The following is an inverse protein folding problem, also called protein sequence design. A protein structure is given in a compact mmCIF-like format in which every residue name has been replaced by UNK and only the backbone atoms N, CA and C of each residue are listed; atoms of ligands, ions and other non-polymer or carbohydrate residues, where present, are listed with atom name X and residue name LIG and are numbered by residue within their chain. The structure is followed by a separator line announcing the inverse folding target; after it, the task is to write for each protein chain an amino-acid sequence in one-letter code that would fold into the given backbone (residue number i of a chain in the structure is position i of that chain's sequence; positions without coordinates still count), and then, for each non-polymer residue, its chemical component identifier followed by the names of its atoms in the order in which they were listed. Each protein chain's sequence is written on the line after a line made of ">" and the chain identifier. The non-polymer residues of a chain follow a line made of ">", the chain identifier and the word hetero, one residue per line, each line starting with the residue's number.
data_IF_806625864187
#
_entry.id   IF_806625864187
#
_cell.length_a   1.000
_cell.length_b   1.000
_cell.length_c   1.000
_cell.angle_alpha   90.00
_cell.angle_beta   90.00
_cell.angle_gamma   90.00
#
_symmetry.space_group_name_H-M   'P 1'
#
loop_
_entity.id
_entity.type
_entity.pdbx_description
1 polymer ?
#
# COMPACT_ATOMS: atom_id res chain seq x y z
N UNK A 1 21.62 -50.36 57.67
CA UNK A 1 22.24 -49.68 56.86
C UNK A 1 22.18 -49.54 55.68
N UNK A 2 21.44 -50.34 55.33
CA UNK A 2 20.63 -50.84 54.17
C UNK A 2 20.09 -49.95 52.95
N UNK A 3 18.66 -49.17 53.84
CA UNK A 3 17.92 -48.34 53.28
C UNK A 3 18.39 -46.76 52.86
N UNK A 4 19.65 -46.26 53.16
CA UNK A 4 19.93 -44.86 52.77
C UNK A 4 20.58 -44.64 51.34
N UNK A 5 21.11 -46.03 50.94
CA UNK A 5 21.82 -45.94 49.53
C UNK A 5 20.87 -46.16 48.02
N UNK A 6 19.83 -47.03 48.37
CA UNK A 6 18.61 -47.13 47.48
C UNK A 6 17.89 -45.77 46.94
N UNK A 7 17.68 -44.76 48.12
CA UNK A 7 16.69 -43.85 48.46
C UNK A 7 17.41 -42.94 47.02
N UNK A 8 19.34 -42.68 47.46
CA UNK A 8 19.75 -41.49 47.01
C UNK A 8 19.98 -42.16 45.18
N UNK A 9 20.35 -43.84 45.08
CA UNK A 9 20.45 -43.87 44.19
C UNK A 9 19.42 -43.45 42.94
N UNK A 10 18.18 -44.15 43.73
CA UNK A 10 16.92 -43.65 43.39
C UNK A 10 16.75 -42.07 43.05
N UNK A 11 16.90 -41.23 43.62
CA UNK A 11 17.39 -39.90 43.52
C UNK A 11 18.48 -39.32 42.35
N UNK A 12 19.17 -40.20 41.94
CA UNK A 12 20.36 -40.03 41.29
C UNK A 12 19.76 -40.34 39.63
N UNK A 13 18.76 -41.30 39.45
CA UNK A 13 18.22 -41.91 38.36
C UNK A 13 17.07 -41.16 37.65
N UNK A 14 16.19 -40.42 38.65
CA UNK A 14 15.42 -39.44 38.18
C UNK A 14 15.63 -38.26 38.45
N UNK A 15 14.92 -37.23 36.88
CA UNK A 15 15.12 -35.69 36.95
C UNK A 15 13.71 -35.13 36.89
N UNK A 16 13.23 -34.71 37.62
CA UNK A 16 11.63 -33.70 37.95
C UNK A 16 11.77 -32.13 36.99
N UNK A 17 10.80 -32.02 36.69
CA UNK A 17 10.36 -30.78 36.21
C UNK A 17 8.59 -30.60 36.19
N UNK A 18 8.96 -29.35 36.61
CA UNK A 18 7.29 -28.63 36.57
C UNK A 18 6.30 -28.65 35.15
N UNK A 19 5.71 -29.01 34.64
CA UNK A 19 5.12 -28.42 33.51
C UNK A 19 4.46 -27.36 33.09
N UNK A 20 5.14 -26.02 32.56
CA UNK A 20 4.96 -25.11 32.52
C UNK A 20 4.04 -24.49 30.95
N UNK A 21 3.26 -23.51 31.18
CA UNK A 21 3.24 -22.95 29.94
C UNK A 21 3.43 -21.21 29.46
N UNK A 22 4.01 -21.46 28.10
CA UNK A 22 4.51 -19.63 27.57
C UNK A 22 2.99 -18.78 28.33
N UNK A 23 3.63 -17.51 28.92
CA UNK A 23 2.45 -16.70 29.28
C UNK A 23 2.64 -15.48 28.58
N UNK A 24 1.49 -14.75 27.81
CA UNK A 24 1.71 -13.77 26.28
C UNK A 24 1.12 -12.66 27.29
N UNK A 25 1.37 -11.41 27.30
CA UNK A 25 1.26 -10.43 28.05
C UNK A 25 0.47 -9.72 27.08
N UNK A 26 -1.20 -9.24 26.44
CA UNK A 26 -1.69 -8.77 25.43
C UNK A 26 -1.90 -7.49 25.98
N UNK A 27 -1.19 -6.39 24.97
CA UNK A 27 -2.01 -4.68 25.18
C UNK A 27 -2.55 -4.32 23.88
N UNK A 28 -3.13 -3.22 23.92
CA UNK A 28 -3.51 -2.62 22.58
C UNK A 28 -1.88 -1.77 22.11
N UNK A 29 -1.70 -2.30 20.47
CA UNK A 29 -0.49 -1.73 20.22
C UNK A 29 -1.33 0.14 19.61
N UNK A 30 0.09 0.52 20.07
CA UNK A 30 -0.19 2.55 20.01
C UNK A 30 -1.29 2.60 19.81
N UNK A 31 -2.77 2.50 20.53
CA UNK A 31 -3.69 3.00 20.42
C UNK A 31 -4.38 3.33 22.18
N UNK A 32 -5.25 4.03 22.33
CA UNK A 32 -5.46 4.28 23.69
C UNK A 32 -6.74 4.51 23.62
N UNK A 33 -8.03 4.22 24.90
CA UNK A 33 -9.19 4.87 24.58
C UNK A 33 -9.92 4.06 25.67
N UNK A 34 -11.14 3.85 25.92
CA UNK A 34 -12.24 3.43 26.66
C UNK A 34 -12.26 1.94 26.53
N UNK A 35 -12.59 1.05 27.21
CA UNK A 35 -12.41 0.26 27.28
C UNK A 35 -14.55 -0.14 27.50
N UNK A 36 -15.00 -0.70 26.06
CA UNK A 36 -15.98 -0.75 26.01
C UNK A 36 -17.05 -2.02 25.61
N UNK A 37 -16.03 -3.01 25.15
CA UNK A 37 -16.23 -4.33 25.29
C UNK A 37 -15.49 -5.33 25.89
N UNK A 38 -15.63 -6.50 26.85
CA UNK A 38 -15.10 -7.51 27.58
C UNK A 38 -15.49 -8.69 26.87
N UNK A 39 -14.97 -9.48 26.01
CA UNK A 39 -15.62 -10.26 25.17
C UNK A 39 -15.52 -12.22 25.87
N UNK A 40 -14.68 -11.49 26.77
CA UNK A 40 -13.47 -13.01 27.31
C UNK A 40 -14.02 -13.12 28.87
N UNK A 41 -13.64 -14.03 29.59
CA UNK A 41 -13.81 -14.82 31.00
C UNK A 41 -12.33 -15.07 31.43
N UNK A 42 -12.02 -15.23 32.40
CA UNK A 42 -11.28 -15.66 33.28
C UNK A 42 -11.43 -16.85 33.30
N UNK A 43 -10.05 -17.94 32.98
CA UNK A 43 -10.61 -19.67 32.44
C UNK A 43 -11.02 -19.64 31.19
N UNK A 44 -11.34 -19.14 30.28
CA UNK A 44 -11.79 -19.43 28.65
C UNK A 44 -10.73 -19.78 28.29
N UNK A 45 -10.67 -20.69 27.07
CA UNK A 45 -10.22 -20.85 25.91
C UNK A 45 -10.69 -19.86 24.96
N UNK A 46 -9.42 -19.54 24.04
CA UNK A 46 -9.73 -18.70 23.08
C UNK A 46 -8.92 -19.77 21.75
N UNK A 47 -8.98 -18.92 20.75
CA UNK A 47 -8.31 -19.56 19.79
C UNK A 47 -7.95 -18.51 18.92
N UNK A 48 -6.77 -18.17 18.36
CA UNK A 48 -5.82 -17.47 16.88
C UNK A 48 -7.07 -16.61 16.33
N UNK A 49 -7.26 -15.37 16.66
CA UNK A 49 -7.45 -14.22 16.09
C UNK A 49 -9.39 -14.11 16.65
N UNK A 50 -10.12 -14.68 18.00
CA UNK A 50 -10.50 -14.25 18.28
C UNK A 50 -10.60 -13.13 19.47
N UNK A 51 -11.74 -12.38 19.33
CA UNK A 51 -12.02 -10.61 19.88
C UNK A 51 -11.58 -10.93 21.47
N UNK A 52 -10.59 -10.20 21.87
CA UNK A 52 -10.95 -10.37 23.39
C UNK A 52 -11.23 -9.06 23.70
N UNK A 53 -10.81 -7.76 23.59
CA UNK A 53 -11.45 -6.58 24.02
C UNK A 53 -11.53 -5.89 22.98
N UNK A 54 -12.31 -4.70 23.06
CA UNK A 54 -12.33 -3.65 22.23
C UNK A 54 -12.61 -2.46 22.76
N UNK A 55 -12.02 -1.22 22.30
CA UNK A 55 -11.87 0.18 23.06
C UNK A 55 -12.87 1.34 21.99
N UNK A 56 -13.55 1.94 22.51
CA UNK A 56 -14.41 2.70 21.72
C UNK A 56 -13.75 3.84 20.44
N UNK A 57 -14.30 3.26 18.98
CA UNK A 57 -14.21 3.67 17.96
C UNK A 57 -14.68 4.68 17.51
N UNK A 58 -15.82 5.19 18.31
CA UNK A 58 -16.49 6.40 17.84
C UNK A 58 -15.82 7.74 16.83
N UNK A 59 -14.72 8.15 17.51
CA UNK A 59 -14.11 8.96 17.19
C UNK A 59 -13.01 8.72 15.80
N UNK A 60 -12.25 7.49 16.04
CA UNK A 60 -12.12 7.10 14.61
C UNK A 60 -12.93 7.00 13.51
N UNK A 61 -14.34 6.22 13.78
CA UNK A 61 -15.30 6.36 12.79
C UNK A 61 -15.92 7.12 11.88
N UNK A 62 -16.05 8.22 13.29
CA UNK A 62 -16.47 9.55 12.57
C UNK A 62 -15.29 10.75 11.86
N UNK A 63 -13.56 10.18 11.77
CA UNK A 63 -12.80 10.82 11.02
C UNK A 63 -12.76 10.15 10.21
N UNK A 64 -13.26 8.79 9.60
CA UNK A 64 -13.32 8.25 8.25
C UNK A 64 -14.08 8.68 7.88
N UNK A 65 -15.51 8.71 8.43
CA UNK A 65 -16.82 8.96 7.61
C UNK A 65 -16.17 10.49 7.28
N UNK A 66 -15.12 11.47 7.82
CA UNK A 66 -15.44 12.63 7.39
C UNK A 66 -14.35 12.33 6.28
N UNK A 67 -13.10 11.69 6.70
CA UNK A 67 -12.30 11.86 5.06
C UNK A 67 -13.15 11.28 3.91
N UNK A 68 -13.75 10.53 4.12
CA UNK A 68 -14.75 9.65 3.29
C UNK A 68 -15.40 10.89 2.12
N UNK A 69 -15.56 11.88 2.87
CA UNK A 69 -16.55 12.63 2.60
C UNK A 69 -16.12 14.03 1.74
N UNK A 70 -14.48 14.18 2.40
CA UNK A 70 -13.59 14.58 1.45
C UNK A 70 -13.08 14.30 0.09
N UNK A 71 -12.78 12.54 0.31
CA UNK A 71 -12.21 11.99 -1.14
C UNK A 71 -13.72 11.98 -1.83
N UNK A 72 -15.09 12.13 -1.57
CA UNK A 72 -16.05 12.25 -2.45
C UNK A 72 -15.98 13.43 -3.15
N UNK A 73 -15.99 14.53 -2.31
CA UNK A 73 -15.76 16.03 -2.92
C UNK A 73 -15.20 15.97 -3.76
N UNK A 74 -13.69 15.44 -3.80
CA UNK A 74 -12.64 16.02 -4.83
C UNK A 74 -13.43 14.88 -5.74
N UNK A 75 -13.51 13.90 -5.65
CA UNK A 75 -14.02 13.37 -6.89
C UNK A 75 -15.21 13.92 -7.38
N UNK A 76 -15.82 14.35 -7.52
CA UNK A 76 -17.22 15.05 -8.04
C UNK A 76 -16.70 16.21 -8.73
N UNK A 77 -15.51 16.81 -8.32
CA UNK A 77 -14.50 18.49 -8.14
C UNK A 77 -13.57 17.84 -9.63
N UNK A 78 -13.21 16.63 -9.62
CA UNK A 78 -12.27 15.76 -10.34
C UNK A 78 -13.19 15.68 -11.91
N UNK A 79 -14.28 14.95 -11.87
CA UNK A 79 -15.39 14.96 -12.52
C UNK A 79 -16.09 15.57 -13.61
N UNK A 80 -16.04 16.83 -12.41
CA UNK A 80 -16.93 17.89 -13.37
C UNK A 80 -15.92 18.60 -14.04
N UNK A 81 -14.66 18.90 -13.84
CA UNK A 81 -13.32 19.42 -14.36
C UNK A 81 -13.41 18.88 -15.69
N UNK A 82 -12.74 17.22 -15.71
CA UNK A 82 -13.28 16.30 -17.01
C UNK A 82 -14.22 16.81 -17.63
N UNK A 83 -15.55 16.77 -17.47
CA UNK A 83 -16.43 16.97 -18.44
C UNK A 83 -16.34 18.88 -18.80
N UNK A 84 -15.84 19.58 -18.03
CA UNK A 84 -15.90 21.12 -18.72
C UNK A 84 -14.17 20.75 -19.55
N UNK A 85 -13.69 20.25 -19.41
CA UNK A 85 -11.96 20.02 -20.53
C UNK A 85 -12.63 19.47 -21.57
N UNK A 86 -13.32 18.11 -21.71
CA UNK A 86 -13.81 17.20 -22.77
C UNK A 86 -14.57 17.88 -23.81
N UNK A 87 -15.75 19.38 -22.88
CA UNK A 87 -16.52 20.12 -23.93
C UNK A 87 -15.50 21.01 -24.53
N UNK A 88 -14.61 21.74 -24.07
CA UNK A 88 -13.17 22.40 -24.24
C UNK A 88 -12.85 22.12 -25.56
N UNK A 89 -12.43 20.61 -25.53
CA UNK A 89 -11.84 20.09 -26.85
C UNK A 89 -12.73 20.01 -27.30
N UNK A 90 -13.74 19.43 -27.19
CA UNK A 90 -14.97 19.03 -29.00
C UNK A 90 -15.28 20.74 -29.81
N UNK A 91 -15.24 21.60 -28.80
CA UNK A 91 -15.11 22.86 -29.21
C UNK A 91 -14.17 23.33 -29.89
N UNK A 92 -12.71 23.41 -29.51
CA UNK A 92 -11.59 23.92 -30.30
C UNK A 92 -11.26 22.65 -31.62
N UNK A 93 -12.00 21.25 -31.39
CA UNK A 93 -11.91 20.40 -32.83
C UNK A 93 -13.09 20.92 -33.83
N UNK A 94 -14.17 21.69 -33.12
CA UNK A 94 -15.58 22.40 -34.03
C UNK A 94 -14.91 23.10 -34.43
N UNK A 95 -14.49 24.08 -34.59
CA UNK A 95 -13.37 25.46 -34.35
C UNK A 95 -12.58 25.20 -35.52
N UNK A 96 -11.29 24.09 -35.40
CA UNK A 96 -10.86 23.93 -35.94
C UNK A 96 -11.38 23.78 -37.41
N UNK A 97 -11.83 22.60 -37.55
CA UNK A 97 -12.47 21.94 -38.70
C UNK A 97 -13.48 23.28 -39.65
N UNK A 98 -14.08 24.46 -39.11
CA UNK A 98 -14.70 25.40 -39.34
C UNK A 98 -13.62 26.59 -40.10
N UNK A 99 -12.57 26.70 -39.38
CA UNK A 99 -11.12 27.24 -39.86
C UNK A 99 -11.04 26.49 -41.43
N UNK A 100 -11.07 25.54 -41.27
CA UNK A 100 -10.19 24.78 -42.43
C UNK A 100 -11.15 24.40 -43.98
N UNK A 101 -12.29 24.80 -43.35
CA UNK A 101 -13.61 24.69 -44.24
C UNK A 101 -13.73 26.44 -44.57
N UNK A 102 -13.06 27.85 -44.10
CA UNK A 102 -13.14 28.99 -44.30
C UNK A 102 -11.86 28.92 -44.99
N UNK A 103 -10.71 28.25 -44.96
CA UNK A 103 -9.33 28.68 -45.55
C UNK A 103 -9.64 27.82 -47.13
N UNK A 104 -9.67 26.85 -46.90
CA UNK A 104 -10.57 25.75 -48.27
C UNK A 104 -11.23 26.98 -49.44
N UNK A 105 -12.54 27.19 -48.37
CA UNK A 105 -13.47 28.25 -49.33
C UNK A 105 -12.24 29.84 -50.03
N UNK A 106 -11.36 30.02 -49.16
CA UNK A 106 -10.33 31.08 -49.33
C UNK A 106 -9.15 31.07 -50.69
N UNK A 107 -8.91 29.67 -50.78
CA UNK A 107 -8.65 29.17 -51.74
C UNK A 107 -9.10 29.27 -53.18
N UNK A 108 -9.99 28.38 -52.69
CA UNK A 108 -10.74 28.32 -54.56
C UNK A 108 -11.43 29.81 -54.46
N UNK A 109 -11.22 30.79 -53.87
CA UNK A 109 -11.82 32.72 -54.30
C UNK A 109 -10.70 32.88 -54.92
N UNK A 110 -9.40 32.27 -54.25
CA UNK A 110 -7.79 32.91 -54.72
C UNK A 110 -7.40 32.27 -56.34
N UNK A 111 -7.57 30.92 -56.65
CA UNK A 111 -7.86 30.44 -57.70
C UNK A 111 -8.62 31.05 -58.62
N UNK A 112 -10.37 31.54 -58.39
CA UNK A 112 -10.76 32.53 -59.44
C UNK A 112 -9.92 33.22 -59.52
N UNK A 113 -10.22 34.75 -59.30
CA UNK A 113 -9.22 35.82 -58.45
C UNK A 113 -7.64 35.75 -59.20
N UNK A 114 -7.29 34.97 -59.53
CA UNK A 114 -6.01 34.48 -59.96
C UNK A 114 -6.11 34.36 -61.88
N UNK A 115 -6.92 32.99 -62.42
CA UNK A 115 -7.63 33.16 -63.60
C UNK A 115 -8.26 33.97 -64.15
N UNK A 116 -9.10 34.82 -63.37
CA UNK A 116 -9.82 36.39 -63.70
C UNK A 116 -8.34 37.42 -64.01
N UNK A 117 -7.24 37.89 -63.30
CA UNK A 117 -6.03 38.28 -63.88
C UNK A 117 -5.45 37.84 -65.02
N UNK A 118 -5.38 36.23 -64.92
CA UNK A 118 -4.53 35.81 -65.96
C UNK A 118 -5.13 36.10 -66.96
N UNK A 119 -6.74 35.92 -67.80
CA UNK A 119 -7.40 36.41 -68.80
C UNK A 119 -7.36 37.82 -68.84
N UNK A 120 -7.37 39.25 -67.86
CA UNK A 120 -6.98 39.97 -68.11
C UNK A 120 -5.36 40.46 -68.68
N UNK A 121 -4.58 39.78 -68.35
CA UNK A 121 -3.23 39.84 -68.50
C UNK A 121 -2.60 39.70 -70.21
N UNK A 122 -3.85 38.55 -70.39
CA UNK A 122 -3.45 38.16 -71.94
C UNK A 122 -4.51 39.26 -72.83
N UNK A 123 -5.38 39.63 -72.45
CA UNK A 123 -6.42 40.85 -72.84
C UNK A 123 -5.13 42.40 -73.27
N UNK A 124 -4.64 42.42 -72.01
CA UNK A 124 -3.76 43.62 -72.40
C UNK A 124 -2.75 43.44 -73.31
N UNK A 125 -2.20 42.23 -72.94
CA UNK A 125 -0.78 41.63 -74.00
C UNK A 125 -1.09 41.74 -75.25
N UNK A 126 -2.38 41.62 -75.79
CA UNK A 126 -3.08 41.18 -77.11
C UNK A 126 -3.16 42.79 -77.68
N UNK A 127 -4.01 43.43 -76.79
CA UNK A 127 -4.00 45.02 -77.04
C UNK A 127 -3.28 46.03 -77.32
N UNK A 128 -1.99 45.61 -76.38
CA UNK A 128 -0.53 46.36 -76.76
C UNK A 128 0.29 45.91 -78.14
N UNK A 129 0.10 44.66 -78.43
CA UNK A 129 0.15 44.27 -79.53
C UNK A 129 -0.01 44.73 -80.76
N UNK A 130 -1.72 44.90 -81.17
CA UNK A 130 -2.40 45.63 -81.69
C UNK A 130 -2.11 47.03 -81.83
N UNK A 131 -1.77 47.23 -80.98
CA UNK A 131 -1.73 49.14 -80.59
C UNK A 131 -0.24 48.93 -81.16
N UNK A 132 0.39 48.48 -81.22
CA UNK A 132 2.03 48.70 -82.18
C UNK A 132 1.68 48.46 -83.48
N UNK A 133 1.10 47.85 -83.83
CA UNK A 133 0.40 47.86 -85.18
C UNK A 133 -0.85 48.90 -85.91
N UNK A 134 -1.12 49.69 -84.81
CA UNK A 134 -2.07 51.47 -85.10
C UNK A 134 -3.63 50.75 -85.71
N UNK A 135 -3.81 49.36 -84.86
CA UNK A 135 -4.85 48.73 -84.89
C UNK A 135 -6.05 49.14 -84.09
N UNK A 136 -5.86 49.95 -83.08
CA UNK A 136 -6.65 50.44 -82.06
C UNK A 136 -6.27 51.78 -81.51
N UNK A 137 -7.25 51.91 -80.50
CA UNK A 137 -7.01 53.62 -80.37
C UNK A 137 -5.86 53.52 -78.70
N UNK A 138 -5.40 54.33 -78.33
CA UNK A 138 -5.12 54.36 -77.09
C UNK A 138 -5.60 54.00 -75.67
N UNK A 139 -6.83 54.66 -76.03
CA UNK A 139 -7.73 54.54 -74.84
C UNK A 139 -8.49 53.25 -75.17
N UNK A 140 -8.20 52.46 -76.01
CA UNK A 140 -8.74 50.69 -75.96
C UNK A 140 -7.56 49.49 -74.39
N UNK A 141 -6.61 50.40 -75.10
CA UNK A 141 -5.41 49.54 -74.21
C UNK A 141 -5.32 50.53 -72.93
N UNK A 142 -5.44 51.57 -72.16
CA UNK A 142 -5.82 52.21 -71.24
C UNK A 142 -6.67 51.52 -70.63
N UNK A 143 -8.11 51.53 -70.99
CA UNK A 143 -9.37 50.42 -70.79
C UNK A 143 -8.78 49.14 -69.81
N UNK A 144 -7.97 48.33 -71.15
CA UNK A 144 -7.22 47.24 -70.70
C UNK A 144 -6.49 47.18 -69.33
N UNK A 145 -5.81 47.97 -69.32
CA UNK A 145 -4.36 47.86 -68.30
C UNK A 145 -5.47 48.01 -66.67
N UNK A 146 -6.45 49.27 -66.65
CA UNK A 146 -7.55 49.70 -65.88
C UNK A 146 -8.09 48.35 -65.15
N UNK A 147 -8.25 47.54 -65.99
CA UNK A 147 -9.00 46.06 -65.84
C UNK A 147 -8.29 45.39 -64.95
N UNK A 148 -7.25 45.44 -65.98
CA UNK A 148 -5.78 44.18 -65.16
C UNK A 148 -5.09 44.82 -63.73
N UNK A 149 -5.47 45.93 -63.44
CA UNK A 149 -5.04 47.03 -62.48
C UNK A 149 -6.09 46.59 -61.28
N UNK A 150 -6.98 46.52 -61.61
CA UNK A 150 -8.24 46.19 -60.68
C UNK A 150 -8.24 44.83 -60.30
N UNK A 151 -8.29 43.52 -61.33
CA UNK A 151 -8.07 42.32 -61.35
C UNK A 151 -6.56 42.00 -60.45
N UNK A 152 -5.26 42.85 -60.20
CA UNK A 152 -4.15 42.19 -59.52
C UNK A 152 -4.95 42.38 -57.95
N UNK A 153 -5.45 43.86 -57.73
CA UNK A 153 -5.72 44.14 -56.86
C UNK A 153 -6.79 43.37 -56.09
N UNK A 154 -7.77 43.05 -56.73
CA UNK A 154 -8.45 42.08 -56.03
C UNK A 154 -7.51 40.55 -55.85
N UNK A 155 -6.54 40.13 -56.68
CA UNK A 155 -6.15 39.00 -56.44
C UNK A 155 -5.43 39.43 -55.11
N UNK A 156 -4.72 40.21 -55.11
CA UNK A 156 -3.80 40.15 -53.71
C UNK A 156 -4.58 40.68 -52.22
N UNK A 157 -6.13 41.13 -52.39
CA UNK A 157 -7.20 41.06 -51.71
C UNK A 157 -7.54 39.87 -50.74
N UNK A 158 -7.66 38.39 -52.24
CA UNK A 158 -7.68 37.84 -51.74
C UNK A 158 -6.72 36.64 -51.14
N UNK A 159 -5.46 36.89 -51.30
CA UNK A 159 -4.35 36.58 -50.65
C UNK A 159 -4.07 36.79 -49.26
N UNK A 160 -4.47 38.13 -48.81
CA UNK A 160 -4.36 39.29 -47.78
C UNK A 160 -5.64 38.22 -46.73
N UNK A 161 -6.71 37.68 -47.43
CA UNK A 161 -7.72 37.45 -46.49
C UNK A 161 -7.15 36.17 -46.56
N UNK A 162 -6.49 35.00 -46.96
CA UNK A 162 -5.64 33.85 -47.03
C UNK A 162 -5.27 34.03 -45.24
N UNK A 163 -3.95 34.95 -45.84
CA UNK A 163 -2.85 35.19 -44.84
C UNK A 163 -2.98 35.34 -43.12
N UNK A 164 -4.74 36.00 -43.38
CA UNK A 164 -5.01 36.36 -42.08
C UNK A 164 -6.02 35.29 -41.58
N UNK A 165 -6.67 34.28 -42.08
CA UNK A 165 -7.28 33.02 -41.76
C UNK A 165 -6.09 31.81 -41.18
N UNK A 166 -5.08 32.03 -41.94
CA UNK A 166 -3.62 31.57 -41.38
C UNK A 166 -3.51 31.87 -40.08
N UNK A 167 -3.14 32.91 -39.61
CA UNK A 167 -2.95 33.63 -38.66
C UNK A 167 -0.73 33.31 -38.15
N UNK A 168 -0.10 33.17 -39.50
CA UNK A 168 0.52 33.16 -39.54
C UNK A 168 1.23 31.50 -39.87
N UNK A 169 0.72 30.65 -39.77
CA UNK A 169 0.31 29.25 -40.60
C UNK A 169 1.74 29.54 -41.41
N UNK A 170 2.07 28.75 -42.09
CA UNK A 170 2.26 27.96 -43.87
C UNK A 170 1.23 27.64 -44.09
N UNK A 171 1.22 28.73 -44.98
CA UNK A 171 0.08 27.44 -46.64
C UNK A 171 0.63 26.06 -46.83
N UNK A 172 -0.61 25.16 -46.79
CA UNK A 172 -0.09 23.77 -47.46
C UNK A 172 -0.70 23.24 -48.37
N UNK A 173 -0.74 22.83 -49.14
CA UNK A 173 -1.65 21.90 -50.30
C UNK A 173 -2.91 21.22 -49.58
N UNK A 174 -2.54 20.60 -48.57
CA UNK A 174 -3.40 19.70 -47.97
C UNK A 174 -4.17 20.76 -46.67
N UNK A 175 -4.98 21.78 -46.36
CA UNK A 175 -5.44 22.27 -45.77
C UNK A 175 -5.47 21.65 -43.87
N UNK A 176 -5.78 20.53 -44.09
CA UNK A 176 -5.85 19.75 -42.89
C UNK A 176 -4.20 19.67 -42.13
N UNK A 177 -3.03 19.67 -43.20
CA UNK A 177 -1.83 19.61 -42.62
C UNK A 177 -1.54 20.80 -42.09
N UNK A 178 -2.54 22.16 -42.00
CA UNK A 178 -1.58 23.53 -41.56
C UNK A 178 -1.99 23.90 -40.09
N UNK A 179 -0.91 23.92 -39.36
CA UNK A 179 -0.62 23.89 -38.10
C UNK A 179 -1.13 25.28 -37.75
N UNK A 180 -2.64 25.78 -37.07
CA UNK A 180 -2.92 26.96 -36.84
C UNK A 180 -2.50 27.22 -35.35
N UNK A 181 -1.63 28.35 -35.35
CA UNK A 181 -1.07 28.91 -34.11
C UNK A 181 -3.00 29.18 -32.95
N UNK A 182 -3.73 29.29 -33.80
CA UNK A 182 -4.32 29.87 -32.44
C UNK A 182 -5.27 28.56 -31.94
N UNK A 183 -5.29 27.82 -32.55
CA UNK A 183 -5.64 26.23 -32.33
C UNK A 183 -4.95 25.49 -31.41
N UNK A 184 -3.46 25.72 -31.52
CA UNK A 184 -2.52 25.23 -30.75
C UNK A 184 -2.37 25.76 -29.16
N UNK A 185 -2.96 27.14 -29.29
CA UNK A 185 -2.67 27.91 -28.28
C UNK A 185 -4.50 27.47 -27.01
N UNK A 186 -4.86 27.17 -27.98
CA UNK A 186 -6.50 26.81 -27.40
C UNK A 186 -5.81 25.54 -26.95
N UNK A 187 -5.64 24.95 -27.12
CA UNK A 187 -5.32 23.10 -27.14
C UNK A 187 -4.14 23.59 -25.65
N UNK A 188 -3.03 24.06 -25.75
CA UNK A 188 -2.42 24.19 -24.75
C UNK A 188 -2.82 24.50 -23.09
N UNK A 189 -3.77 25.78 -23.41
CA UNK A 189 -4.28 26.21 -22.36
C UNK A 189 -5.24 25.16 -21.97
N UNK A 190 -6.05 24.13 -22.81
CA UNK A 190 -6.98 22.88 -22.04
C UNK A 190 -5.52 22.07 -21.30
N UNK A 191 -4.94 21.83 -22.23
CA UNK A 191 -3.71 21.04 -21.67
C UNK A 191 -3.02 21.76 -20.03
N UNK A 192 -2.69 23.18 -19.61
CA UNK A 192 -3.17 23.68 -18.77
C UNK A 192 -4.33 23.40 -17.24
N UNK A 193 -4.90 23.15 -17.74
CA UNK A 193 -6.32 22.77 -16.96
C UNK A 193 -6.10 21.00 -17.02
N UNK A 194 -5.53 20.12 -17.50
CA UNK A 194 -5.09 18.89 -17.18
C UNK A 194 -4.21 18.82 -16.27
N UNK A 195 -3.22 19.47 -16.00
CA UNK A 195 -2.28 19.71 -14.90
C UNK A 195 -2.69 20.14 -13.52
N UNK A 196 -4.02 20.85 -13.59
CA UNK A 196 -4.88 21.42 -12.79
C UNK A 196 -5.41 19.88 -11.93
N UNK A 197 -6.14 19.60 -12.89
CA UNK A 197 -6.68 17.80 -12.63
C UNK A 197 -5.75 17.08 -11.55
N UNK A 198 -4.40 16.84 -12.02
CA UNK A 198 -3.56 16.37 -12.05
C UNK A 198 -3.24 16.45 -10.42
N UNK A 199 -3.16 17.57 -10.18
CA UNK A 199 -3.07 18.43 -8.47
C UNK A 199 -4.41 17.86 -7.73
N UNK A 200 -5.29 17.83 -8.25
CA UNK A 200 -6.39 17.16 -7.33
C UNK A 200 -6.36 15.83 -7.30
N UNK A 201 -5.85 14.96 -8.47
CA UNK A 201 -5.36 13.76 -7.89
C UNK A 201 -4.98 13.70 -7.29
N UNK A 202 -3.35 14.07 -6.81
CA UNK A 202 -2.59 14.05 -6.01
C UNK A 202 -3.14 14.05 -4.78
N UNK A 203 -4.36 14.93 -4.75
CA UNK A 203 -4.49 15.64 -3.34
C UNK A 203 -5.81 14.63 -2.81
N UNK A 204 -6.61 13.90 -3.64
CA UNK A 204 -7.13 12.73 -3.49
C UNK A 204 -6.59 11.69 -2.81
N UNK A 205 -5.32 10.77 -3.34
CA UNK A 205 -4.76 10.62 -2.64
C UNK A 205 -3.70 10.51 -2.19
N UNK A 206 -3.58 11.99 -1.42
CA UNK A 206 -3.21 11.93 0.21
C UNK A 206 -4.59 11.74 0.89
N UNK A 207 -5.28 12.19 0.75
CA UNK A 207 -6.92 11.72 1.82
C UNK A 207 -7.04 10.19 1.64
N UNK A 208 -6.54 9.23 0.85
CA UNK A 208 -7.02 7.77 0.39
C UNK A 208 -5.77 7.25 1.53
N UNK A 209 -4.52 7.96 1.51
CA UNK A 209 -3.77 7.16 2.73
C UNK A 209 -4.05 7.85 3.79
N UNK A 210 -4.35 8.72 4.43
CA UNK A 210 -4.88 9.49 5.83
C UNK A 210 -6.28 8.57 6.15
N UNK A 211 -7.51 7.68 4.95
CA UNK A 211 -7.92 6.74 5.77
C UNK A 211 -7.70 5.86 5.65
N UNK A 212 -6.63 5.44 4.60
CA UNK A 212 -5.85 3.94 5.19
C UNK A 212 -5.67 3.95 6.66
N UNK A 213 -4.53 5.15 7.55
CA UNK A 213 -4.34 5.28 8.69
C UNK A 213 -5.21 5.43 9.57
N UNK A 214 -6.63 5.72 9.50
CA UNK A 214 -7.47 5.70 10.48
C UNK A 214 -8.01 4.63 10.38
N UNK A 215 -8.09 3.62 9.17
CA UNK A 215 -8.49 2.23 9.29
C UNK A 215 -7.76 0.83 9.48
N UNK A 216 -6.27 1.49 9.89
CA UNK A 216 -5.22 0.40 10.96
C UNK A 216 -5.94 1.18 12.17
N UNK A 217 -5.72 2.51 12.62
CA UNK A 217 -5.82 2.51 14.21
C UNK A 217 -6.91 1.84 14.20
N UNK A 218 -8.15 2.18 13.94
CA UNK A 218 -9.53 1.35 13.88
C UNK A 218 -9.39 0.01 14.30
N UNK A 219 -8.29 -0.84 12.95
CA UNK A 219 -8.23 -2.15 13.50
C UNK A 219 -7.35 -2.82 14.80
N UNK A 220 -6.58 -1.46 15.52
CA UNK A 220 -5.93 -1.58 16.77
C UNK A 220 -7.07 -1.21 18.06
N UNK A 221 -8.04 -0.74 17.69
CA UNK A 221 -9.06 -0.53 18.85
C UNK A 221 -9.63 -2.23 19.28
N UNK A 222 -9.92 -2.83 18.45
CA UNK A 222 -9.96 -4.22 18.81
C UNK A 222 -8.75 -5.25 18.91
N UNK A 223 -8.67 -5.77 20.25
CA UNK A 223 -8.21 -7.27 20.70
C UNK A 223 -8.31 -8.06 20.20
N UNK A 224 -7.01 -8.70 19.14
CA UNK A 224 -7.19 -10.29 19.14
C UNK A 224 -6.17 -11.12 19.71
N UNK A 225 -6.48 -12.63 19.87
CA UNK A 225 -5.69 -13.22 20.40
C UNK A 225 -4.48 -13.58 19.39
N UNK A 226 -3.83 -13.62 19.78
CA UNK A 226 -2.04 -13.67 18.65
C UNK A 226 -2.14 -15.33 18.41
N UNK A 227 -2.86 -16.19 19.52
CA UNK A 227 -2.56 -17.54 19.41
C UNK A 227 -3.60 -18.24 20.03
N UNK A 228 -3.68 -19.45 19.91
CA UNK A 228 -4.54 -20.48 20.52
C UNK A 228 -4.13 -20.51 21.95
N UNK A 229 -4.83 -20.44 22.90
CA UNK A 229 -4.54 -20.68 24.29
C UNK A 229 -5.66 -20.34 25.56
N UNK A 230 -5.35 -20.07 26.80
CA UNK A 230 -6.67 -20.11 27.53
C UNK A 230 -6.30 -19.06 28.67
N UNK A 231 -7.17 -17.85 28.81
CA UNK A 231 -7.20 -16.74 29.62
C UNK A 231 -6.88 -16.88 31.14
N UNK A 232 -5.59 -16.41 31.84
CA UNK A 232 -5.60 -16.68 33.17
C UNK A 232 -6.26 -15.63 33.86
N UNK A 233 -5.87 -13.74 33.40
CA UNK A 233 -5.92 -13.00 34.05
C UNK A 233 -6.11 -12.12 33.13
N UNK A 234 -7.75 -11.40 33.19
CA UNK A 234 -7.91 -9.88 33.17
C UNK A 234 -7.66 -8.53 33.88
N UNK A 235 -6.60 -7.85 33.60
CA UNK A 235 -6.19 -6.57 33.99
C UNK A 235 -6.78 -5.67 33.92
N UNK A 236 -7.72 -5.49 33.18
CA UNK A 236 -9.06 -4.20 32.39
C UNK A 236 -10.12 -4.68 32.40
N UNK A 237 -10.66 -3.48 33.52
CA UNK A 237 -12.55 -3.58 33.36
C UNK A 237 -13.36 -2.71 32.62
N UNK A 238 -14.48 -3.22 31.91
CA UNK A 238 -15.14 -2.46 31.08
C UNK A 238 -15.43 -1.05 31.37
N UNK A 239 -15.57 -0.03 30.90
CA UNK A 239 -15.48 1.69 31.20
C UNK A 239 -14.16 2.34 31.53
N UNK A 240 -12.90 1.34 31.86
CA UNK A 240 -11.28 1.93 32.49
C UNK A 240 -11.19 2.63 30.77
N UNK A 241 -10.21 3.52 31.19
CA UNK A 241 -9.22 4.23 29.97
C UNK A 241 -7.89 3.59 30.30
N UNK A 242 -7.83 2.95 28.89
CA UNK A 242 -6.55 1.68 28.81
C UNK A 242 -5.70 2.86 27.85
N UNK A 243 -4.77 2.68 28.37
CA UNK A 243 -3.19 3.66 27.70
C UNK A 243 -2.78 2.17 26.68
N UNK A 244 -2.26 2.93 25.64
CA UNK A 244 -0.98 1.81 24.40
C UNK A 244 -0.04 1.55 25.45
N UNK A 245 -0.03 -0.23 25.05
CA UNK A 245 0.93 -0.86 25.67
C UNK A 245 0.67 -1.12 26.67
N UNK A 246 -0.53 -0.82 27.66
CA UNK A 246 -0.40 -1.29 28.87
C UNK A 246 -1.38 -2.50 29.03
N UNK A 247 -0.50 -3.63 29.64
CA UNK A 247 -1.28 -5.45 29.71
C UNK A 247 -2.33 -5.23 30.06
N UNK A 248 -3.60 -5.39 29.20
CA UNK A 248 -4.92 -5.59 29.80
C UNK A 248 -5.15 -7.05 29.70
N UNK A 249 -4.65 -8.41 29.54
CA UNK A 249 -4.60 -9.14 29.82
C UNK A 249 -3.53 -10.31 29.61
N UNK A 250 -3.70 -11.41 30.33
CA UNK A 250 -2.51 -12.56 30.31
C UNK A 250 -3.02 -14.08 29.69
N UNK A 251 -2.69 -14.40 28.40
CA UNK A 251 -2.87 -15.45 28.07
C UNK A 251 -1.89 -16.88 28.37
N UNK A 252 -2.30 -17.71 28.62
CA UNK A 252 -1.78 -18.84 29.13
C UNK A 252 -1.12 -19.65 27.30
N UNK A 253 -0.21 -19.95 26.72
CA UNK A 253 -0.42 -20.43 25.39
C UNK A 253 -0.37 -22.18 25.71
N UNK A 254 -0.65 -22.54 24.15
CA UNK A 254 -0.83 -23.93 24.67
C UNK A 254 0.82 -24.19 24.50
N UNK A 255 1.78 -23.93 23.75
CA UNK A 255 3.19 -24.23 24.32
C UNK A 255 3.36 -24.38 25.35
N UNK A 256 3.63 -25.83 25.92
CA UNK A 256 4.23 -26.18 27.29
C UNK A 256 5.56 -26.40 27.31
N UNK A 257 6.01 -26.49 28.11
CA UNK A 257 7.67 -26.66 28.46
C UNK A 257 7.74 -27.28 29.90
N UNK A 258 8.02 -27.81 30.07
CA UNK A 258 9.02 -28.27 31.31
C UNK A 258 10.73 -27.94 31.42
N UNK A 259 11.03 -27.67 32.31
CA UNK A 259 12.94 -27.74 32.23
C UNK A 259 13.01 -28.54 33.89
N UNK A 260 14.46 -29.67 33.63
CA UNK A 260 15.23 -30.12 33.98
C UNK A 260 16.25 -29.83 34.12
N UNK A 261 17.03 -30.32 35.27
CA UNK A 261 18.48 -30.10 35.84
C UNK A 261 19.14 -31.30 35.67
N UNK A 262 20.37 -31.29 34.97
CA UNK A 262 21.00 -32.53 34.52
C UNK A 262 22.87 -32.21 34.65
N UNK A 263 23.64 -32.97 34.80
CA UNK A 263 24.66 -33.15 34.95
C UNK A 263 25.84 -32.74 33.70
N UNK A 264 27.02 -32.11 34.14
CA UNK A 264 27.77 -32.17 32.53
C UNK A 264 28.03 -33.58 31.70
N UNK A 265 27.88 -34.85 32.22
CA UNK A 265 28.08 -35.59 31.45
C UNK A 265 27.20 -36.35 30.92
N UNK A 266 26.06 -35.90 31.47
CA UNK A 266 24.59 -36.19 30.73
C UNK A 266 24.35 -35.43 29.59
N UNK A 267 24.36 -34.12 29.82
CA UNK A 267 24.63 -33.12 28.65
C UNK A 267 25.42 -33.62 27.38
N UNK A 268 26.77 -34.07 27.75
CA UNK A 268 27.83 -34.16 26.38
C UNK A 268 26.69 -34.96 25.35
N UNK A 269 25.49 -35.90 25.56
CA UNK A 269 24.79 -36.72 24.62
C UNK A 269 24.05 -36.11 24.14
N UNK A 270 23.86 -35.00 24.50
CA UNK A 270 22.23 -34.29 23.97
C UNK A 270 22.60 -33.19 23.40
N UNK A 271 21.54 -33.04 22.17
CA UNK A 271 21.70 -31.67 21.25
C UNK A 271 20.18 -31.06 21.15
N UNK A 272 19.90 -29.64 20.94
CA UNK A 272 19.08 -29.30 20.71
C UNK A 272 18.13 -29.99 19.53
N UNK A 273 16.75 -30.48 19.44
CA UNK A 273 15.96 -31.24 18.67
C UNK A 273 15.95 -32.56 18.78
N UNK A 274 16.53 -32.65 20.10
CA UNK A 274 16.70 -34.61 20.56
C UNK A 274 15.15 -34.52 21.36
N UNK A 275 14.48 -35.93 21.29
CA UNK A 275 13.60 -36.31 21.58
C UNK A 275 13.88 -36.93 22.87
N UNK A 276 12.90 -36.75 24.04
CA UNK A 276 12.82 -37.14 25.19
C UNK A 276 11.49 -37.40 25.78
N UNK A 277 11.14 -38.18 26.39
CA UNK A 277 10.26 -38.84 26.43
C UNK A 277 10.13 -38.94 28.38
N UNK A 278 9.02 -38.17 28.83
CA UNK A 278 8.59 -37.33 30.24
C UNK A 278 7.74 -38.51 30.63
N UNK A 279 7.82 -38.81 31.81
CA UNK A 279 6.22 -39.28 32.52
C UNK A 279 5.91 -38.25 34.03
N UNK A 280 4.16 -38.04 33.00
CA UNK A 280 3.72 -37.66 34.62
C UNK A 280 3.84 -37.95 35.72
N UNK A 281 3.95 -37.75 36.71
CA UNK A 281 4.09 -38.65 37.78
C UNK A 281 2.17 -38.83 38.54
N UNK A 282 1.37 -37.44 38.03
CA UNK A 282 -0.03 -37.67 38.65
C UNK A 282 -1.35 -39.00 37.79
N UNK A 283 -0.80 -38.68 36.62
CA UNK A 283 -1.35 -39.44 35.56
C UNK A 283 -0.88 -40.65 34.88
N UNK A 284 0.24 -41.08 35.24
CA UNK A 284 1.18 -41.89 34.28
C UNK A 284 1.40 -41.90 32.81
N UNK A 285 0.99 -40.34 32.57
CA UNK A 285 0.89 -40.30 30.94
C UNK A 285 2.29 -40.47 30.71
N UNK A 286 2.60 -40.70 29.19
CA UNK A 286 3.49 -40.50 28.41
C UNK A 286 4.44 -38.81 27.87
N UNK A 287 4.39 -38.24 28.02
CA UNK A 287 5.10 -36.91 27.53
C UNK A 287 6.08 -37.00 26.64
N UNK A 288 5.84 -36.44 25.21
CA UNK A 288 6.89 -36.56 24.27
C UNK A 288 7.45 -35.13 24.34
N UNK A 289 8.49 -34.89 24.37
CA UNK A 289 8.78 -33.35 24.15
C UNK A 289 10.26 -33.65 23.33
N UNK A 290 10.60 -32.25 22.83
CA UNK A 290 11.97 -31.93 22.00
C UNK A 290 12.34 -31.07 23.11
N UNK A 291 13.78 -31.31 23.25
CA UNK A 291 15.00 -30.12 23.71
C UNK A 291 15.21 -29.60 22.87
N UNK A 292 14.84 -28.01 22.91
CA UNK A 292 14.70 -26.28 22.17
C UNK A 292 16.02 -25.35 23.10
N UNK A 293 16.48 -26.14 24.27
CA UNK A 293 17.56 -24.88 24.82
C UNK A 293 18.35 -26.07 25.79
N UNK A 294 19.70 -25.56 25.79
CA UNK A 294 20.22 -26.18 26.63
C UNK A 294 21.16 -24.90 27.01
N UNK A 295 20.90 -24.65 28.60
CA UNK A 295 21.95 -23.72 29.39
C UNK A 295 22.94 -23.95 30.28
N UNK A 296 23.06 -23.22 31.21
CA UNK A 296 23.67 -23.25 32.32
C UNK A 296 22.28 -22.60 33.40
N UNK A 297 22.66 -23.52 34.42
CA UNK A 297 21.64 -23.63 35.44
C UNK A 297 21.73 -22.52 35.99
N UNK A 298 20.62 -21.31 36.36
CA UNK A 298 20.76 -20.06 37.23
C UNK A 298 21.20 -20.71 38.61
N UNK A 299 22.21 -19.30 38.93
CA UNK A 299 23.06 -19.42 40.21
C UNK A 299 24.06 -20.97 40.35
N UNK A 300 24.47 -21.73 39.37
CA UNK A 300 25.58 -22.80 39.45
C UNK A 300 26.87 -21.75 39.83
N UNK A 301 26.84 -20.96 39.19
CA UNK A 301 28.49 -20.54 39.52
C UNK A 301 28.80 -19.93 41.07
N UNK A 302 27.48 -19.52 41.49
CA UNK A 302 27.87 -19.43 43.36
C UNK A 302 27.91 -20.50 43.82
N UNK A 303 27.45 -21.73 43.58
CA UNK A 303 27.35 -23.07 44.02
C UNK A 303 28.91 -23.90 43.77
N UNK A 304 29.67 -23.43 42.79
CA UNK A 304 30.94 -23.57 42.03
C UNK A 304 31.88 -23.59 43.03
N UNK A 305 32.03 -22.27 43.79
CA UNK A 305 33.04 -21.55 44.22
C UNK A 305 32.77 -22.23 45.96
N UNK A 306 31.58 -22.68 46.38
CA UNK A 306 31.62 -23.33 47.89
C UNK A 306 31.68 -24.59 47.85
N UNK A 307 32.43 -25.75 47.14
CA UNK A 307 32.36 -27.12 47.41
C UNK A 307 33.77 -27.47 48.27
N UNK A 308 33.65 -28.72 48.73
CA UNK A 308 34.71 -29.21 49.36
C UNK A 308 34.84 -30.76 48.28
N UNK A 309 36.58 -30.85 48.12
CA UNK A 309 36.39 -31.90 47.44
C UNK A 309 35.69 -33.17 47.99
N UNK A 310 34.51 -33.65 46.88
CA UNK A 310 34.08 -35.33 46.98
C UNK A 310 32.65 -35.31 47.12
N UNK A 311 32.48 -33.91 46.87
CA UNK A 311 30.58 -33.73 46.53
C UNK A 311 30.03 -34.33 45.63
N UNK A 312 28.94 -34.91 45.15
CA UNK A 312 28.58 -35.79 43.88
C UNK A 312 28.39 -34.26 43.27
N UNK A 313 28.71 -34.58 41.70
CA UNK A 313 27.96 -33.45 40.74
C UNK A 313 26.46 -32.75 40.93
N UNK A 314 26.61 -31.60 41.03
CA UNK A 314 25.72 -31.33 41.01
C UNK A 314 24.79 -30.73 39.42
N UNK A 315 23.84 -30.96 39.09
CA UNK A 315 22.87 -30.77 38.02
C UNK A 315 23.32 -29.27 37.37
N UNK A 316 24.48 -28.52 36.53
CA UNK A 316 25.29 -27.60 35.91
C UNK A 316 24.34 -27.62 34.81
N UNK A 317 24.06 -27.71 34.37
CA UNK A 317 22.99 -27.80 33.01
C UNK A 317 21.27 -27.42 33.32
N UNK A 318 20.76 -26.71 32.50
CA UNK A 318 19.34 -26.60 32.49
C UNK A 318 18.64 -26.60 31.00
N UNK A 319 17.60 -27.93 31.27
CA UNK A 319 17.80 -28.25 29.62
C UNK A 319 15.74 -28.22 29.44
N UNK A 320 15.64 -27.27 28.42
CA UNK A 320 13.89 -26.90 28.28
C UNK A 320 13.56 -27.99 27.29
N UNK A 321 12.56 -28.62 27.46
CA UNK A 321 12.01 -29.55 26.88
C UNK A 321 10.13 -29.43 26.59
N UNK A 322 10.00 -28.73 24.96
CA UNK A 322 9.06 -28.23 24.72
C UNK A 322 8.16 -30.03 24.32
N UNK A 323 6.99 -29.78 24.70
CA UNK A 323 6.08 -31.17 24.76
C UNK A 323 4.12 -30.40 24.01
N UNK A 324 4.20 -31.50 23.36
CA UNK A 324 2.76 -31.00 22.62
C UNK A 324 1.68 -31.15 23.35
N UNK A 325 0.95 -30.94 22.75
CA UNK A 325 -0.83 -30.59 23.85
C UNK A 325 -1.23 -32.52 24.17
N UNK A 326 -0.87 -32.54 25.35
CA UNK A 326 -1.21 -34.28 25.65
C UNK A 326 -2.59 -34.06 26.35
N UNK A 327 -3.87 -34.53 25.83
CA UNK A 327 -4.96 -34.57 27.00
C UNK A 327 -4.59 -35.25 27.89
N UNK A 328 -5.38 -34.12 28.81
CA UNK A 328 -5.34 -34.48 30.32
C UNK A 328 -4.18 -34.18 31.54
N UNK A 329 -2.93 -33.50 30.78
CA UNK A 329 -1.99 -32.83 31.21
C UNK A 329 -1.96 -31.29 31.30
N UNK A 330 -1.82 -31.17 32.80
CA UNK A 330 -2.34 -29.72 33.15
C UNK A 330 -1.02 -29.22 33.48
N UNK A 331 -0.90 -27.83 33.50
CA UNK A 331 0.19 -26.76 33.63
C UNK A 331 0.50 -26.84 35.48
N UNK A 332 1.41 -26.69 36.17
CA UNK A 332 1.78 -27.15 37.27
C UNK A 332 2.20 -28.69 37.75
N UNK A 333 1.59 -30.01 37.03
CA UNK A 333 1.95 -30.98 37.34
C UNK A 333 3.61 -31.29 37.22
N UNK A 334 3.97 -32.36 37.76
CA UNK A 334 5.37 -33.19 37.61
C UNK A 334 5.58 -33.90 36.39
N UNK A 335 6.69 -33.24 35.58
CA UNK A 335 7.13 -34.11 34.56
C UNK A 335 8.41 -35.01 35.42
N UNK A 336 8.31 -36.27 35.40
CA UNK A 336 9.42 -37.29 35.57
C UNK A 336 10.32 -37.88 34.54
N UNK A 337 11.63 -37.42 33.98
CA UNK A 337 12.89 -38.06 33.21
C UNK A 337 13.60 -38.97 33.48
N UNK A 338 13.51 -40.26 32.94
CA UNK A 338 14.45 -41.18 33.48
C UNK A 338 15.88 -40.91 33.27
N UNK A 339 16.57 -41.71 33.92
CA UNK A 339 18.33 -41.59 33.07
C UNK A 339 18.84 -41.87 32.05
N UNK A 340 18.41 -43.25 31.65
CA UNK A 340 18.68 -43.78 30.55
C UNK A 340 17.70 -43.23 29.09
N UNK A 341 17.38 -41.95 29.28
CA UNK A 341 16.60 -41.03 28.39
C UNK A 341 17.46 -40.36 27.85
N UNK A 342 18.48 -40.30 28.74
CA UNK A 342 19.81 -38.87 28.57
C UNK A 342 21.38 -40.03 27.85
N UNK A 343 20.92 -41.02 27.95
CA UNK A 343 22.18 -41.90 27.92
C UNK A 343 21.57 -42.55 26.13
N UNK A 344 20.79 -42.49 25.47
CA UNK A 344 19.95 -43.18 23.93
C UNK A 344 20.78 -42.62 22.72
N UNK A 345 21.68 -43.05 22.84
CA UNK A 345 22.63 -42.47 21.23
C UNK A 345 22.67 -43.53 20.84
#
# INVERSE_FOLDING_TARGET
>A
MYKGNDAIALAIEKKDGILTAEQVKLSFDSVSGRLIKEAIKEGQEVKKGDIIMQLDSTDTDLSIEKTKAQIAQLDAQINSQNGAINVEYAMTDTQEVQTFNQIDQQKAAIASAQATYKNKQIDYNRKLQLLEVEAIAQSDLDDAKMALDVASADLAQQQELLNQLLGGANDNANTQDINLPTINQQRQEIDNKLNDVEALIEQKKQLEVQLKELEVTKSRLTLYAPEDGKIIKILAKQGEMILANTPVVLLESNRRYYDIYISENQVANLAEGDTINGKSIANDLTVPGTIRLITQAPGFADLKQSREKGQADLSAFQIRIYTDDVEGLQTGMTIEVTDDEFTKR
#
